data_IF_396670293582
#
_entry.id   IF_396670293582
#
_cell.length_a   1.000
_cell.length_b   1.000
_cell.length_c   1.000
_cell.angle_alpha   90.00
_cell.angle_beta   90.00
_cell.angle_gamma   90.00
#
_symmetry.space_group_name_H-M   'P 1'
#
loop_
_entity.id
_entity.type
_entity.pdbx_description
1 polymer ?
#
# COMPACT_ATOMS: atom_id res chain seq x y z
N UNK A 1 8.55 -12.13 -8.00
CA UNK A 1 9.96 -11.49 -8.66
C UNK A 1 10.82 -12.58 -8.69
N UNK A 2 11.44 -12.80 -7.66
CA UNK A 2 12.14 -14.03 -6.72
C UNK A 2 11.89 -15.50 -8.02
N UNK A 3 10.46 -15.45 -7.85
CA UNK A 3 9.98 -16.71 -8.22
C UNK A 3 9.98 -16.63 -10.37
N UNK A 4 9.76 -15.56 -10.96
CA UNK A 4 10.34 -15.16 -11.94
C UNK A 4 11.43 -15.16 -12.63
N UNK A 5 12.54 -14.29 -11.92
CA UNK A 5 13.93 -14.46 -12.22
C UNK A 5 14.10 -15.99 -12.36
N UNK A 6 13.79 -16.85 -11.00
CA UNK A 6 14.62 -18.27 -10.87
C UNK A 6 14.07 -19.15 -12.52
N UNK A 7 12.72 -19.03 -12.66
CA UNK A 7 12.01 -19.35 -14.15
C UNK A 7 12.82 -19.15 -15.11
N UNK A 8 13.19 -17.79 -15.13
CA UNK A 8 13.97 -16.69 -16.43
C UNK A 8 15.36 -17.65 -16.47
N UNK A 9 15.81 -17.82 -15.22
CA UNK A 9 17.17 -18.26 -14.95
C UNK A 9 17.45 -19.95 -15.49
N UNK A 10 16.40 -20.71 -15.58
CA UNK A 10 16.32 -22.01 -15.83
C UNK A 10 15.38 -22.24 -16.88
N UNK A 11 15.46 -21.11 -18.12
CA UNK A 11 14.84 -21.38 -19.38
C UNK A 11 13.39 -21.42 -19.57
N UNK A 12 12.79 -22.13 -17.94
CA UNK A 12 11.20 -22.80 -18.62
C UNK A 12 9.90 -20.93 -18.61
N UNK A 13 11.05 -19.76 -18.46
CA UNK A 13 10.44 -18.83 -18.79
C UNK A 13 11.46 -17.40 -20.09
N UNK A 14 10.30 -17.13 -21.20
CA UNK A 14 11.59 -16.01 -21.41
C UNK A 14 11.51 -15.15 -21.29
N UNK A 15 12.53 -13.77 -21.07
CA UNK A 15 12.97 -13.22 -20.00
C UNK A 15 11.50 -11.88 -20.83
N UNK A 16 11.72 -11.63 -21.84
CA UNK A 16 10.31 -10.79 -22.71
C UNK A 16 9.13 -11.17 -21.99
N UNK A 17 8.68 -12.43 -21.60
CA UNK A 17 7.08 -12.98 -20.75
C UNK A 17 7.69 -12.19 -19.45
N UNK A 18 8.95 -12.49 -18.80
CA UNK A 18 9.43 -12.29 -17.44
C UNK A 18 8.48 -10.96 -17.22
N UNK A 19 9.28 -9.84 -17.79
CA UNK A 19 8.88 -8.35 -18.02
C UNK A 19 7.02 -8.08 -17.51
N UNK A 20 6.50 -8.40 -18.55
CA UNK A 20 5.11 -8.50 -18.17
C UNK A 20 4.52 -9.33 -17.39
N UNK A 21 5.24 -10.79 -16.56
CA UNK A 21 4.85 -11.43 -15.07
C UNK A 21 5.08 -10.02 -14.64
N UNK A 22 5.87 -9.56 -13.99
CA UNK A 22 6.81 -8.60 -13.28
C UNK A 22 5.84 -7.09 -13.05
N UNK A 23 5.33 -6.78 -14.40
CA UNK A 23 4.21 -5.75 -14.25
C UNK A 23 2.86 -5.91 -13.47
N UNK A 24 2.34 -7.47 -14.09
CA UNK A 24 1.34 -8.02 -13.93
C UNK A 24 1.87 -8.26 -11.96
N UNK A 25 2.07 -8.54 -11.11
CA UNK A 25 2.67 -9.03 -10.17
C UNK A 25 2.66 -7.53 -9.72
N UNK A 26 3.14 -6.70 -9.87
CA UNK A 26 2.91 -5.33 -9.27
C UNK A 26 1.93 -4.69 -8.95
N UNK A 27 0.50 -5.03 -10.31
CA UNK A 27 -0.39 -4.62 -10.37
C UNK A 27 -0.97 -5.22 -9.24
N UNK A 28 -0.92 -6.83 -9.57
CA UNK A 28 -2.10 -7.21 -8.75
C UNK A 28 -1.77 -6.82 -7.13
N UNK A 29 -0.58 -7.10 -6.79
CA UNK A 29 -0.79 -7.35 -5.28
C UNK A 29 -1.02 -5.36 -4.67
N UNK A 30 -0.93 -4.31 -5.72
CA UNK A 30 -1.59 -3.12 -4.88
C UNK A 30 -3.36 -3.02 -5.25
N UNK A 31 -3.81 -3.89 -5.76
CA UNK A 31 -5.36 -4.36 -6.03
C UNK A 31 -5.76 -5.32 -4.82
N UNK A 32 -4.75 -6.02 -4.40
CA UNK A 32 -4.92 -7.27 -3.04
C UNK A 32 -4.90 -6.18 -1.75
N UNK A 33 -4.24 -5.26 -1.45
CA UNK A 33 -4.16 -4.12 -0.55
C UNK A 33 -5.04 -3.46 -0.46
N UNK A 34 -5.38 -2.91 -1.48
CA UNK A 34 -7.11 -2.02 -1.67
C UNK A 34 -8.23 -2.78 -1.69
N UNK A 35 -8.21 -3.83 -1.90
CA UNK A 35 -8.98 -4.76 -1.68
C UNK A 35 -9.38 -5.47 -0.32
N UNK A 36 -8.63 -5.49 0.76
CA UNK A 36 -8.23 -5.56 1.77
C UNK A 36 -8.67 -4.73 3.13
N UNK A 37 -8.39 -3.88 2.57
CA UNK A 37 -8.59 -2.07 3.40
C UNK A 37 -10.61 -1.83 2.61
N UNK A 38 -11.19 -2.58 1.65
CA UNK A 38 -12.58 -1.89 1.60
C UNK A 38 -13.16 -1.23 2.44
N UNK A 39 -13.38 -2.32 3.47
CA UNK A 39 -13.89 -2.21 4.73
C UNK A 39 -13.67 -1.35 5.97
N UNK A 40 -12.26 -0.99 6.22
CA UNK A 40 -11.62 0.36 6.82
C UNK A 40 -12.05 1.47 6.60
N UNK A 41 -11.84 2.50 8.13
CA UNK A 41 -11.92 3.71 7.77
C UNK A 41 -11.12 4.65 6.54
N UNK A 42 -11.67 5.48 6.36
CA UNK A 42 -11.20 6.41 5.31
C UNK A 42 -9.86 6.45 5.42
N UNK A 43 -9.59 6.91 5.99
CA UNK A 43 -7.89 7.24 6.85
C UNK A 43 -6.94 6.01 6.35
N UNK A 44 -7.30 4.74 6.60
CA UNK A 44 -6.71 3.42 6.35
C UNK A 44 -6.60 3.25 4.98
N UNK A 45 -7.64 3.60 4.59
CA UNK A 45 -7.69 3.60 3.19
C UNK A 45 -7.35 4.31 1.97
N UNK A 46 -7.02 5.71 2.51
CA UNK A 46 -6.36 6.34 1.67
C UNK A 46 -4.79 5.85 1.07
N UNK A 47 -4.07 5.69 2.00
CA UNK A 47 -2.81 5.01 1.10
C UNK A 47 -2.52 3.42 0.19
N UNK A 48 -3.52 2.78 0.69
CA UNK A 48 -3.90 1.71 -0.47
C UNK A 48 -4.17 1.99 -1.19
N UNK A 49 -5.70 2.68 -1.45
CA UNK A 49 -6.26 3.38 -2.70
C UNK A 49 -5.26 4.34 -3.95
N UNK A 50 -4.38 5.12 -2.72
CA UNK A 50 -3.22 6.05 -3.42
C UNK A 50 -2.59 5.04 -4.00
N UNK A 51 -1.64 4.15 -3.81
CA UNK A 51 -0.58 3.38 -4.44
C UNK A 51 -1.27 2.56 -5.61
N UNK A 52 -2.64 1.99 -5.27
CA UNK A 52 -3.39 0.79 -6.35
C UNK A 52 -3.43 1.89 -7.38
N UNK A 53 -3.53 3.08 -7.46
CA UNK A 53 -4.07 4.28 -8.72
C UNK A 53 -2.53 4.56 -9.62
N UNK A 54 -1.77 4.68 -8.75
CA UNK A 54 -0.15 4.79 -9.25
C UNK A 54 0.30 3.20 -10.09
N UNK A 55 0.16 1.95 -9.17
CA UNK A 55 0.97 0.86 -10.09
C UNK A 55 -0.59 0.49 -11.24
N UNK A 56 -1.77 0.98 -11.20
CA UNK A 56 -3.22 0.59 -12.76
C UNK A 56 -1.66 2.23 -13.60
N UNK A 57 -1.59 3.03 -13.17
CA UNK A 57 -1.16 3.98 -14.06
C UNK A 57 0.58 3.67 -14.68
N UNK A 58 1.13 3.06 -13.44
CA UNK A 58 2.83 2.97 -13.89
C UNK A 58 2.30 1.19 -14.77
N UNK A 59 1.43 0.54 -14.54
CA UNK A 59 1.18 -0.53 -15.21
C UNK A 59 0.82 -0.73 -16.96
N UNK A 60 -0.35 0.81 -16.73
CA UNK A 60 -0.17 1.50 -18.30
C UNK A 60 0.61 1.61 -19.29
N UNK A 61 1.42 2.86 -17.96
CA UNK A 61 2.61 3.03 -18.88
C UNK A 61 3.84 1.60 -19.30
N UNK A 62 4.07 1.22 -18.27
CA UNK A 62 5.17 -0.04 -18.43
C UNK A 62 4.69 -0.80 -19.83
N UNK A 63 3.30 -1.19 -19.79
CA UNK A 63 2.65 -2.02 -20.44
C UNK A 63 2.98 -1.73 -21.85
N UNK A 64 2.59 -0.08 -22.03
CA UNK A 64 2.51 0.93 -23.47
C UNK A 64 3.70 1.09 -23.83
N UNK A 65 4.97 1.32 -23.16
CA UNK A 65 6.40 0.95 -23.50
C UNK A 65 7.24 -0.17 -23.73
N UNK A 66 6.56 -1.65 -23.38
CA UNK A 66 6.90 -2.51 -23.57
C UNK A 66 6.65 -3.34 -24.84
N UNK A 67 5.36 -2.76 -25.26
CA UNK A 67 4.18 -3.31 -26.37
C UNK A 67 4.95 -2.07 -27.73
N UNK A 68 4.96 -0.77 -27.36
CA UNK A 68 5.16 -0.03 -28.78
C UNK A 68 7.18 0.22 -28.66
N UNK A 69 7.45 -0.01 -28.02
CA UNK A 69 8.83 -0.15 -28.02
C UNK A 69 9.67 -0.57 -27.84
N UNK A 70 9.74 -2.27 -28.18
CA UNK A 70 10.17 -3.58 -28.36
C UNK A 70 11.90 -3.69 -27.54
N UNK A 71 12.54 -2.56 -28.19
CA UNK A 71 14.06 -2.65 -27.83
C UNK A 71 13.94 -1.58 -26.01
N UNK A 72 13.17 -1.40 -25.78
CA UNK A 72 13.15 -1.00 -24.36
C UNK A 72 13.18 -2.53 -23.30
N UNK A 73 12.52 -3.41 -23.43
CA UNK A 73 12.16 -4.95 -23.47
C UNK A 73 13.46 -5.53 -23.69
N UNK A 74 14.56 -5.88 -24.53
CA UNK A 74 15.21 -6.44 -24.99
C UNK A 74 17.16 -5.86 -24.50
N UNK A 75 16.40 -4.58 -23.93
CA UNK A 75 17.78 -3.94 -22.54
C UNK A 75 17.61 -4.81 -21.56
N UNK A 76 16.48 -5.12 -21.10
CA UNK A 76 16.86 -5.85 -19.95
C UNK A 76 17.38 -7.51 -20.24
N UNK A 77 16.74 -7.59 -21.29
CA UNK A 77 16.97 -9.42 -21.59
C UNK A 77 18.49 -9.64 -22.02
N UNK A 78 18.81 -8.37 -22.47
CA UNK A 78 20.52 -8.43 -23.19
C UNK A 78 21.81 -8.53 -21.87
N UNK A 79 21.04 -7.92 -20.48
CA UNK A 79 21.75 -7.76 -19.43
C UNK A 79 22.66 -8.77 -18.33
N UNK A 80 23.45 -9.18 -18.97
CA UNK A 80 24.02 -10.37 -18.01
C UNK A 80 23.20 -11.62 -18.37
N UNK A 81 23.14 -12.82 -16.78
CA UNK A 81 21.93 -13.72 -16.59
C UNK A 81 20.44 -12.70 -16.82
N UNK A 82 19.88 -13.38 -17.55
CA UNK A 82 18.41 -13.19 -17.61
C UNK A 82 18.01 -12.80 -16.68
N UNK A 83 17.67 -13.37 -15.60
CA UNK A 83 17.31 -13.16 -14.13
C UNK A 83 17.69 -11.78 -13.55
N UNK A 84 18.84 -11.19 -13.73
CA UNK A 84 19.39 -9.86 -13.34
C UNK A 84 18.90 -8.89 -14.34
N UNK A 85 18.44 -9.15 -15.69
CA UNK A 85 17.44 -8.91 -16.06
C UNK A 85 16.13 -8.66 -15.67
N UNK A 86 15.40 -9.57 -15.11
CA UNK A 86 14.19 -9.34 -14.86
C UNK A 86 14.23 -8.72 -13.53
N UNK A 87 15.07 -8.71 -12.45
CA UNK A 87 15.37 -8.52 -11.20
C UNK A 87 15.64 -6.67 -11.27
N UNK A 88 16.64 -6.57 -12.34
CA UNK A 88 16.97 -4.84 -12.65
C UNK A 88 15.65 -4.15 -13.20
N UNK A 89 14.97 -4.24 -14.10
CA UNK A 89 13.35 -4.52 -14.77
C UNK A 89 12.95 -4.17 -13.37
N UNK A 90 12.34 -4.58 -12.43
CA UNK A 90 11.52 -4.78 -11.15
C UNK A 90 12.54 -3.29 -10.53
N UNK A 91 13.52 -3.55 -10.00
CA UNK A 91 13.70 -1.91 -9.67
C UNK A 91 13.90 -0.92 -9.81
N UNK A 92 13.77 -1.08 -11.54
CA UNK A 92 13.90 0.35 -11.86
C UNK A 92 12.69 0.81 -12.25
N UNK A 93 11.61 -0.05 -12.58
CA UNK A 93 10.10 -0.15 -12.56
C UNK A 93 9.56 1.01 -11.56
N UNK A 94 9.99 0.15 -10.14
CA UNK A 94 9.53 0.34 -9.02
C UNK A 94 10.00 1.91 -8.52
N UNK A 95 11.43 1.98 -8.74
CA UNK A 95 12.01 3.18 -8.15
C UNK A 95 11.56 4.47 -9.26
N UNK A 96 11.21 4.28 -10.68
CA UNK A 96 10.51 5.25 -11.03
C UNK A 96 8.83 5.90 -10.66
N UNK A 97 8.03 4.78 -10.44
CA UNK A 97 6.99 4.76 -10.22
C UNK A 97 7.20 5.44 -8.79
N UNK A 98 7.83 4.94 -7.63
CA UNK A 98 7.98 5.83 -6.54
C UNK A 98 8.15 7.76 -6.58
N UNK A 99 9.02 7.59 -7.87
CA UNK A 99 9.51 9.20 -7.74
C UNK A 99 8.59 9.89 -8.33
N UNK A 100 7.78 9.42 -9.42
CA UNK A 100 6.61 9.89 -9.89
C UNK A 100 5.46 9.78 -8.94
N UNK A 101 5.23 8.76 -8.04
CA UNK A 101 3.83 8.97 -7.06
C UNK A 101 4.47 10.05 -6.26
N UNK A 102 5.48 10.43 -5.69
CA UNK A 102 5.91 11.15 -4.60
C UNK A 102 5.46 12.57 -5.30
N UNK A 103 5.70 12.66 -6.53
CA UNK A 103 5.60 14.16 -7.15
C UNK A 103 3.83 14.62 -7.20
N UNK A 104 3.24 13.68 -7.51
CA UNK A 104 1.75 13.43 -7.54
C UNK A 104 0.91 13.21 -5.93
N UNK A 105 1.92 12.96 -5.09
CA UNK A 105 1.02 12.89 -3.53
C UNK A 105 -0.41 13.88 -3.11
N UNK A 106 0.00 14.95 -3.40
CA UNK A 106 -1.12 15.65 -2.70
C UNK A 106 -2.54 15.73 -3.79
N UNK A 107 -2.23 15.82 -5.46
CA UNK A 107 -3.12 15.91 -6.46
C UNK A 107 -4.11 14.50 -6.39
N UNK A 108 -2.95 13.29 -5.90
CA UNK A 108 -3.37 11.87 -5.40
C UNK A 108 -4.69 11.76 -4.26
N UNK A 109 -4.22 12.30 -2.97
CA UNK A 109 -4.77 12.42 -1.88
C UNK A 109 -6.21 13.33 -2.17
N UNK A 110 -5.57 14.49 -2.51
CA UNK A 110 -7.24 15.21 -2.55
C UNK A 110 -8.05 14.83 -3.99
N UNK A 111 -7.42 14.00 -4.93
CA UNK A 111 -8.51 12.86 -5.63
C UNK A 111 -9.28 11.85 -4.51
N UNK A 112 -8.65 11.34 -3.78
CA UNK A 112 -9.04 10.21 -3.14
C UNK A 112 -9.88 10.45 -1.75
N UNK A 113 -9.42 11.73 -1.49
CA UNK A 113 -10.59 12.68 -0.67
C UNK A 113 -11.77 12.97 -0.88
N UNK A 114 -12.10 12.66 -2.60
CA UNK A 114 -13.16 13.43 -3.24
C UNK A 114 -13.84 11.76 -3.31
N UNK A 115 -13.40 10.37 -3.99
CA UNK A 115 -13.79 9.32 -4.53
C UNK A 115 -14.23 8.76 -2.86
N UNK A 116 -13.74 8.55 -2.11
CA UNK A 116 -13.59 7.93 -0.29
C UNK A 116 -15.12 8.98 0.04
N UNK A 117 -16.35 8.69 0.55
CA UNK A 117 -17.58 9.10 0.48
C UNK A 117 -16.73 9.19 2.89
N UNK A 118 -16.76 10.48 3.02
CA UNK A 118 -17.20 10.72 4.22
C UNK A 118 -18.33 9.12 4.88
N UNK A 119 -17.27 8.30 5.54
CA UNK A 119 -18.47 7.30 6.67
C UNK A 119 -18.56 8.57 8.02
N UNK A 120 -19.73 8.59 8.48
CA UNK A 120 -19.93 8.96 9.91
C UNK A 120 -19.77 7.97 10.60
N UNK A 121 -19.25 6.92 10.62
CA UNK A 121 -18.27 6.20 11.48
C UNK A 121 -17.54 7.05 12.49
N UNK A 122 -18.00 7.54 13.18
CA UNK A 122 -17.16 8.17 14.38
C UNK A 122 -16.03 7.33 14.99
N UNK A 123 -14.57 7.48 14.11
CA UNK A 123 -13.72 6.23 14.06
C UNK A 123 -13.20 6.12 15.56
N UNK A 124 -13.83 5.42 16.22
CA UNK A 124 -13.08 5.32 18.36
C UNK A 124 -11.91 5.55 18.49
N UNK A 125 -10.86 5.62 17.25
CA UNK A 125 -9.45 6.12 17.28
C UNK A 125 -9.13 7.30 17.27
N UNK A 126 -10.48 7.95 16.67
CA UNK A 126 -9.88 9.76 16.39
C UNK A 126 -9.87 10.35 17.52
N UNK A 127 -9.14 11.41 18.09
CA UNK A 127 -8.76 12.54 18.99
C UNK A 127 -9.90 13.10 19.30
N UNK A 128 -10.69 12.67 20.70
CA UNK A 128 -11.84 13.42 20.39
C UNK A 128 -11.91 14.36 21.37
N UNK A 129 -11.09 15.01 22.81
CA UNK A 129 -10.65 15.33 23.50
C UNK A 129 -9.25 16.82 23.31
N UNK A 130 -9.07 16.19 22.07
CA UNK A 130 -8.14 17.69 22.00
C UNK A 130 -8.38 18.55 20.91
N UNK A 131 -8.38 19.48 21.64
CA UNK A 131 -8.42 21.02 20.52
C UNK A 131 -7.56 21.97 20.59
N UNK A 132 -7.40 22.59 19.40
CA UNK A 132 -6.01 23.51 19.27
C UNK A 132 -5.95 24.54 20.29
N UNK A 133 -7.24 25.17 20.28
CA UNK A 133 -7.71 25.98 21.24
C UNK A 133 -6.92 25.99 22.98
N UNK A 134 -7.12 24.97 23.07
CA UNK A 134 -6.43 24.32 24.58
C UNK A 134 -5.15 24.48 24.04
N UNK A 135 -4.60 23.61 23.95
CA UNK A 135 -3.25 23.26 23.18
C UNK A 135 -2.37 24.91 23.51
N UNK A 136 -3.04 26.14 23.60
CA UNK A 136 -2.18 27.73 23.81
C UNK A 136 -2.05 27.32 25.56
N UNK A 137 -2.97 27.05 26.62
CA UNK A 137 -2.13 26.40 27.82
C UNK A 137 -1.90 25.42 28.17
N UNK A 138 -0.52 25.22 28.73
CA UNK A 138 0.05 23.99 28.96
C UNK A 138 -0.37 23.48 29.92
N UNK A 139 -1.14 23.89 30.87
CA UNK A 139 -1.96 22.80 31.97
C UNK A 139 -3.32 22.27 31.17
N UNK A 140 -4.22 22.74 30.50
CA UNK A 140 -5.09 22.70 29.82
C UNK A 140 -5.03 21.76 29.01
N UNK A 141 -3.56 21.59 27.49
CA UNK A 141 -3.03 20.86 27.07
C UNK A 141 -2.80 19.39 28.10
N UNK A 142 -2.34 19.06 29.28
CA UNK A 142 -2.19 18.45 29.45
C UNK A 142 -2.70 17.44 30.03
N UNK A 143 -3.87 18.41 30.74
CA UNK A 143 -5.47 17.09 30.90
C UNK A 143 -5.88 16.87 30.08
N UNK A 144 -5.95 17.61 28.25
CA UNK A 144 -6.61 17.05 27.65
C UNK A 144 -5.71 15.58 27.21
N UNK A 145 -4.74 15.59 27.44
CA UNK A 145 -3.67 14.59 26.86
C UNK A 145 -3.97 13.47 27.43
N UNK A 146 -4.34 13.40 29.35
CA UNK A 146 -4.05 12.64 30.01
C UNK A 146 -5.44 11.97 29.97
N UNK A 147 -6.59 12.68 29.35
CA UNK A 147 -7.70 12.25 29.19
C UNK A 147 -8.49 11.61 27.86
N UNK A 148 -6.85 11.63 26.91
CA UNK A 148 -7.00 10.91 25.87
C UNK A 148 -6.48 9.91 25.63
N UNK A 149 -5.65 9.73 26.52
CA UNK A 149 -4.98 8.81 27.48
C UNK A 149 -5.31 7.58 27.84
N UNK A 150 -5.91 8.05 28.68
CA UNK A 150 -7.35 7.51 29.38
C UNK A 150 -8.42 7.02 28.74
N UNK A 151 -9.04 7.64 27.90
CA UNK A 151 -9.84 6.96 26.48
C UNK A 151 -9.16 5.90 25.63
N UNK A 152 -8.06 6.04 25.04
CA UNK A 152 -7.15 5.33 24.46
C UNK A 152 -7.08 3.96 25.14
N UNK A 153 -6.72 3.82 26.66
CA UNK A 153 -5.93 2.87 26.94
C UNK A 153 -7.75 1.84 27.40
N UNK A 154 -8.84 2.65 27.42
CA UNK A 154 -10.32 1.83 27.63
C UNK A 154 -10.77 1.17 26.42
N UNK A 155 -10.31 1.75 25.67
CA UNK A 155 -10.60 1.53 23.64
C UNK A 155 -9.54 0.18 23.48
N UNK A 156 -8.51 0.12 23.98
CA UNK A 156 -7.60 -1.23 23.90
C UNK A 156 -8.19 -2.26 24.97
N UNK A 157 -8.34 -2.19 26.14
CA UNK A 157 -9.07 -2.88 26.92
C UNK A 157 -10.37 -3.59 26.42
N UNK A 158 -11.18 -2.42 25.98
CA UNK A 158 -12.39 -3.10 25.29
C UNK A 158 -12.43 -4.06 24.08
N UNK A 159 -11.32 -3.72 23.45
CA UNK A 159 -10.80 -4.70 22.16
C UNK A 159 -9.97 -5.55 22.34
N UNK A 160 -9.28 -5.52 23.18
CA UNK A 160 -8.55 -6.88 23.97
C UNK A 160 -9.63 -7.94 24.54
N UNK A 161 -10.66 -7.51 25.37
CA UNK A 161 -11.25 -7.93 26.25
C UNK A 161 -12.23 -8.91 25.23
N UNK A 162 -12.50 -8.21 23.34
CA UNK A 162 -13.29 -9.13 22.49
C UNK A 162 -12.49 -9.87 21.64
N UNK A 163 -11.13 -9.82 21.57
CA UNK A 163 -10.04 -10.68 21.46
C UNK A 163 -9.79 -11.71 21.99
N UNK A 164 -9.58 -11.62 23.37
CA UNK A 164 -9.53 -12.77 23.92
C UNK A 164 -10.55 -14.59 24.20
N UNK A 165 -11.33 -14.32 24.05
CA UNK A 165 -12.17 -15.31 23.36
C UNK A 165 -12.18 -15.72 22.18
N UNK A 166 -11.63 -14.86 21.60
CA UNK A 166 -11.80 -15.51 20.19
C UNK A 166 -10.25 -16.76 20.08
N UNK A 167 -9.14 -16.43 20.50
CA UNK A 167 -7.90 -16.76 20.80
C UNK A 167 -8.01 -17.63 21.93
N UNK A 168 -8.66 -18.40 22.49
CA UNK A 168 -9.01 -19.50 24.02
C UNK A 168 -10.04 -20.09 23.65
N UNK A 169 -11.00 -19.73 22.72
CA UNK A 169 -11.77 -20.20 23.13
C UNK A 169 -11.95 -20.98 21.37
N UNK A 170 -11.43 -20.68 20.26
CA UNK A 170 -11.31 -21.06 19.07
C UNK A 170 -9.43 -21.43 18.76
N UNK A 171 -8.83 -22.17 19.83
CA UNK A 171 -7.56 -22.31 19.10
C UNK A 171 -7.05 -22.84 17.30
N UNK A 172 -6.52 -22.61 16.97
CA UNK A 172 -6.25 -22.62 15.25
C UNK A 172 -6.02 -24.64 15.33
N UNK A 173 -7.34 -24.95 14.91
CA UNK A 173 -6.88 -26.66 14.31
C UNK A 173 -6.08 -26.73 13.78
N UNK A 174 -4.54 -27.22 14.58
CA UNK A 174 -3.40 -27.62 14.03
C UNK A 174 -3.37 -28.73 12.87
#
# INVERSE_FOLDING_TARGET
VAVTAAATASGLLPASAALWVVLGANFGSALLAAAATAGASKAARKAPLGNFFFRVGGFAAGAAILYFIPAAGSVFASLGDPADGVILFHVVYNTVIGAVGLSFIHPAAALIDRLVPVSIQTDDFETHLLSKENLLSSSSALVQVRHENARTAELFRKHWDALTPLIYENPPMG
#
